data_IF_843050024236
#
_entry.id   IF_843050024236
#
_cell.length_a   1.000
_cell.length_b   1.000
_cell.length_c   1.000
_cell.angle_alpha   90.00
_cell.angle_beta   90.00
_cell.angle_gamma   90.00
#
_symmetry.space_group_name_H-M   'P 1'
#
loop_
_entity.id
_entity.type
_entity.pdbx_description
1 polymer ?
#
# COMPACT_ATOMS: atom_id res chain seq x y z
N UNK A 1 17.93 -73.22 -11.25
CA UNK A 1 18.72 -72.58 -10.80
C UNK A 1 18.75 -71.69 -11.90
N UNK A 2 18.89 -70.76 -11.93
CA UNK A 2 19.07 -69.11 -11.11
C UNK A 2 17.87 -68.32 -11.53
N UNK A 3 17.70 -67.80 -10.70
CA UNK A 3 16.39 -66.38 -11.09
C UNK A 3 17.62 -65.08 -10.94
N UNK A 4 17.63 -64.32 -11.82
CA UNK A 4 17.92 -62.46 -12.03
C UNK A 4 16.98 -61.87 -11.77
N UNK A 5 17.27 -61.27 -10.24
CA UNK A 5 16.14 -60.21 -9.95
C UNK A 5 16.87 -58.67 -10.25
N UNK A 6 16.45 -58.25 -11.35
CA UNK A 6 16.63 -56.75 -11.55
C UNK A 6 16.25 -55.90 -10.18
N UNK A 7 17.18 -55.42 -9.31
CA UNK A 7 16.88 -54.14 -8.73
C UNK A 7 16.91 -52.68 -9.11
N UNK A 8 15.28 -52.63 -8.70
CA UNK A 8 15.27 -50.99 -9.48
C UNK A 8 15.62 -50.17 -8.10
N UNK A 9 16.62 -49.06 -8.20
CA UNK A 9 17.03 -48.12 -7.75
C UNK A 9 16.61 -46.87 -7.96
N UNK A 10 15.36 -46.53 -6.68
CA UNK A 10 14.72 -45.41 -6.73
C UNK A 10 15.39 -44.69 -6.09
N UNK A 11 15.39 -43.26 -6.97
CA UNK A 11 15.67 -42.18 -6.28
C UNK A 11 14.79 -41.25 -5.96
N UNK A 12 15.06 -41.18 -4.70
CA UNK A 12 14.38 -40.50 -3.56
C UNK A 12 14.44 -39.35 -3.92
N UNK A 13 13.30 -38.38 -5.11
CA UNK A 13 13.46 -37.13 -4.84
C UNK A 13 13.16 -36.11 -3.87
N UNK A 14 14.05 -35.82 -3.22
CA UNK A 14 13.78 -34.60 -2.18
C UNK A 14 13.84 -33.75 -2.08
N UNK A 15 12.47 -33.37 -2.08
CA UNK A 15 11.19 -31.89 -2.00
C UNK A 15 12.14 -31.14 -0.95
N UNK A 16 13.44 -30.78 -1.61
CA UNK A 16 13.63 -28.94 -0.84
C UNK A 16 12.60 -28.06 -1.13
N UNK A 17 11.90 -28.50 0.73
CA UNK A 17 11.19 -26.69 0.73
C UNK A 17 11.79 -26.03 1.15
N UNK A 18 12.18 -24.96 0.17
CA UNK A 18 13.04 -23.72 0.58
C UNK A 18 12.10 -23.06 1.79
N UNK A 19 12.50 -22.97 2.59
CA UNK A 19 12.65 -22.24 3.84
C UNK A 19 13.22 -21.03 3.31
N UNK A 20 11.42 -20.13 2.88
CA UNK A 20 12.07 -18.47 2.92
C UNK A 20 12.44 -18.21 4.35
N UNK A 21 13.70 -17.76 4.50
CA UNK A 21 14.71 -17.99 6.14
C UNK A 21 15.34 -16.48 5.12
N UNK A 22 14.56 -15.38 5.84
CA UNK A 22 15.64 -14.05 5.61
C UNK A 22 14.64 -13.12 6.08
N UNK A 23 14.67 -12.95 8.00
CA UNK A 23 14.02 -11.79 8.20
C UNK A 23 15.03 -10.36 8.15
N UNK A 24 14.97 -10.15 6.63
CA UNK A 24 15.52 -8.92 6.46
C UNK A 24 14.42 -7.81 5.84
N UNK A 25 14.21 -6.66 7.01
CA UNK A 25 13.43 -5.30 6.67
C UNK A 25 13.41 -5.42 5.31
N UNK A 26 11.69 -5.40 4.66
CA UNK A 26 11.45 -5.64 3.32
C UNK A 26 11.35 -4.07 2.51
N UNK A 27 11.44 -2.84 3.40
CA UNK A 27 12.27 -1.83 3.08
C UNK A 27 14.35 -1.70 2.71
N UNK A 28 14.19 -2.84 3.18
CA UNK A 28 16.11 -2.80 2.55
C UNK A 28 17.05 -1.88 4.11
N UNK A 29 17.56 -0.89 3.48
CA UNK A 29 18.83 -0.28 4.46
C UNK A 29 18.81 1.49 4.35
N UNK A 30 17.91 1.52 3.66
CA UNK A 30 17.64 2.82 2.96
C UNK A 30 16.40 3.48 3.58
N UNK A 31 15.63 3.72 4.58
CA UNK A 31 14.49 4.02 4.97
C UNK A 31 14.73 4.87 6.38
N UNK A 32 13.65 5.39 6.79
CA UNK A 32 13.40 5.86 8.20
C UNK A 32 12.69 4.79 8.90
N UNK A 33 12.92 4.49 10.43
CA UNK A 33 12.94 3.18 11.09
C UNK A 33 11.68 4.20 11.65
N UNK A 34 11.42 4.85 11.74
CA UNK A 34 10.55 6.00 12.84
C UNK A 34 10.65 5.41 14.52
N UNK A 35 10.09 6.35 15.35
CA UNK A 35 10.52 6.39 16.57
C UNK A 35 9.34 5.25 17.43
N UNK A 36 8.23 4.84 16.89
CA UNK A 36 7.21 3.81 17.94
C UNK A 36 7.30 3.02 17.37
N UNK A 37 6.91 1.65 17.81
CA UNK A 37 7.16 0.26 17.38
C UNK A 37 6.05 -0.12 16.47
N UNK A 38 5.16 0.48 16.26
CA UNK A 38 3.97 0.97 15.27
C UNK A 38 4.28 0.92 13.95
N UNK A 39 5.02 2.50 13.69
CA UNK A 39 5.86 2.56 12.43
C UNK A 39 6.82 1.61 11.95
N UNK A 40 7.14 0.23 12.59
CA UNK A 40 8.39 -0.70 11.99
C UNK A 40 7.28 -0.99 11.21
N UNK A 41 8.33 -1.79 9.60
CA UNK A 41 7.86 -1.68 8.72
C UNK A 41 7.16 -3.64 8.92
N UNK A 42 6.08 -4.08 8.04
CA UNK A 42 5.65 -5.11 7.99
C UNK A 42 4.83 -5.58 9.33
N UNK A 43 4.79 -5.00 10.13
CA UNK A 43 4.36 -5.14 11.56
C UNK A 43 2.84 -5.30 11.31
N UNK A 44 1.81 -4.84 10.65
CA UNK A 44 0.45 -5.34 9.87
C UNK A 44 0.38 -6.54 9.31
N UNK A 45 -0.44 -7.75 9.93
CA UNK A 45 -0.67 -8.40 8.07
C UNK A 45 -1.71 -7.83 7.85
N UNK A 46 -2.19 -8.25 6.68
CA UNK A 46 -3.39 -7.62 5.62
C UNK A 46 -4.78 -7.84 6.59
N UNK A 47 -5.33 -8.98 7.72
CA UNK A 47 -6.00 -9.28 8.40
C UNK A 47 -6.48 -8.62 9.15
N UNK A 48 -5.32 -7.99 9.69
CA UNK A 48 -5.54 -7.07 11.11
C UNK A 48 -5.25 -5.60 10.82
N UNK A 49 -5.53 -5.05 9.22
CA UNK A 49 -5.57 -3.75 9.27
C UNK A 49 -6.65 -3.34 9.84
N UNK A 50 -8.27 -3.37 9.52
CA UNK A 50 -8.75 -2.94 9.95
C UNK A 50 -8.92 -2.20 11.67
N UNK A 51 -8.52 -3.57 12.46
CA UNK A 51 -7.84 -2.81 13.47
C UNK A 51 -6.97 -1.89 14.10
N UNK A 52 -5.74 -2.07 12.95
CA UNK A 52 -4.33 -1.22 13.18
C UNK A 52 -5.53 0.31 12.93
N UNK A 53 -6.33 0.47 11.81
CA UNK A 53 -6.66 1.79 11.30
C UNK A 53 -8.04 2.00 12.45
N UNK A 54 -8.41 1.43 13.15
CA UNK A 54 -9.55 1.97 13.94
C UNK A 54 -9.10 2.47 15.56
N UNK A 55 -7.58 2.10 15.83
CA UNK A 55 -7.10 2.61 16.82
C UNK A 55 -5.89 2.87 16.93
N UNK A 56 -4.93 3.18 15.58
CA UNK A 56 -3.95 3.99 15.77
C UNK A 56 -4.53 5.51 15.41
N UNK A 57 -3.77 6.17 16.59
CA UNK A 57 -3.62 7.57 16.42
C UNK A 57 -3.38 8.76 15.40
N UNK A 58 -2.38 7.81 14.50
CA UNK A 58 -1.92 8.52 13.04
C UNK A 58 -2.66 8.76 11.94
N UNK A 59 -4.15 8.10 12.28
CA UNK A 59 -5.01 8.15 11.47
C UNK A 59 -5.65 9.28 11.08
N UNK A 60 -5.68 9.95 12.66
CA UNK A 60 -6.15 11.72 12.34
C UNK A 60 -7.62 11.10 12.99
N UNK A 61 -8.65 10.19 12.83
CA UNK A 61 -9.95 10.30 13.46
C UNK A 61 -10.69 9.37 12.32
N UNK A 62 -9.83 9.39 10.85
CA UNK A 62 -10.74 9.23 9.35
C UNK A 62 -11.13 7.70 9.68
N UNK A 63 -12.39 7.20 9.29
CA UNK A 63 -12.99 6.03 9.23
C UNK A 63 -12.70 5.46 8.21
N UNK A 64 -12.13 4.18 8.15
CA UNK A 64 -11.90 3.34 7.06
C UNK A 64 -12.96 1.99 7.05
N UNK A 65 -13.04 1.41 6.41
CA UNK A 65 -13.55 0.06 5.97
C UNK A 65 -12.25 -0.87 5.02
N UNK A 66 -12.14 -2.05 5.61
CA UNK A 66 -11.36 -3.02 5.09
C UNK A 66 -11.90 -3.99 4.32
N UNK A 67 -11.44 -4.31 3.17
CA UNK A 67 -12.37 -5.68 2.86
C UNK A 67 -11.45 -6.27 1.87
N UNK A 68 -10.94 -7.61 2.31
CA UNK A 68 -10.30 -8.78 1.55
C UNK A 68 -11.46 -9.23 0.48
N UNK A 69 -11.27 -9.17 -0.90
CA UNK A 69 -11.23 -9.94 -1.97
C UNK A 69 -10.13 -10.54 -2.94
N UNK A 70 -10.12 -11.80 -2.53
CA UNK A 70 -9.03 -13.06 -2.87
C UNK A 70 -7.59 -11.70 -2.21
N UNK A 71 -6.78 -12.03 -3.42
CA UNK A 71 -5.49 -11.22 -3.01
C UNK A 71 -5.66 -9.52 -2.78
N UNK A 72 -6.16 -9.30 -3.13
CA UNK A 72 -6.91 -7.77 -2.95
C UNK A 72 -6.97 -7.11 -1.55
N UNK A 73 -6.60 -6.00 -1.65
CA UNK A 73 -6.87 -5.58 -0.39
C UNK A 73 -8.23 -4.28 -0.45
N UNK A 74 -8.76 -4.22 -0.09
CA UNK A 74 -9.95 -2.89 -0.35
C UNK A 74 -10.09 -1.67 0.27
N UNK A 75 -10.20 -0.74 0.13
CA UNK A 75 -9.78 0.26 1.26
C UNK A 75 -11.23 1.37 0.97
N UNK A 76 -12.07 1.30 1.34
CA UNK A 76 -13.04 2.55 1.68
C UNK A 76 -13.22 3.81 2.73
N UNK A 77 -13.29 4.88 2.73
CA UNK A 77 -13.28 5.94 3.51
C UNK A 77 -15.36 5.73 4.11
N UNK A 78 -15.31 5.63 4.98
CA UNK A 78 -16.63 5.29 5.90
C UNK A 78 -16.87 7.02 5.81
N UNK A 79 -16.60 7.57 7.10
CA UNK A 79 -16.38 8.91 7.61
C UNK A 79 -15.28 9.66 7.59
N UNK A 80 -14.98 10.53 7.31
CA UNK A 80 -13.95 11.78 7.02
C UNK A 80 -14.17 12.98 8.36
N UNK A 81 -13.48 13.36 9.31
CA UNK A 81 -13.38 14.55 10.44
C UNK A 81 -13.66 15.96 9.60
N UNK A 82 -14.46 16.78 9.66
CA UNK A 82 -14.75 17.86 8.68
C UNK A 82 -12.92 19.01 9.13
N UNK A 83 -12.84 18.67 9.64
CA UNK A 83 -11.55 19.43 10.16
C UNK A 83 -10.10 18.88 9.87
N UNK A 84 -10.05 17.78 9.04
CA UNK A 84 -9.16 17.19 8.69
C UNK A 84 -8.89 17.54 7.22
N UNK A 85 -7.43 17.74 7.03
CA UNK A 85 -7.20 18.19 5.48
C UNK A 85 -7.07 16.69 4.62
N UNK A 86 -7.78 16.60 3.60
CA UNK A 86 -8.16 15.50 2.39
C UNK A 86 -6.27 14.81 2.42
N UNK A 87 -5.25 15.04 2.74
CA UNK A 87 -4.08 15.20 2.09
C UNK A 87 -3.93 14.23 3.67
N UNK A 88 -4.22 13.93 4.77
CA UNK A 88 -4.54 13.33 5.56
C UNK A 88 -4.77 11.47 5.14
N UNK A 89 -5.67 11.11 4.41
CA UNK A 89 -5.87 10.04 3.69
C UNK A 89 -4.88 9.11 2.19
N UNK A 90 -4.42 10.61 2.08
CA UNK A 90 -3.17 10.19 0.96
C UNK A 90 -1.68 9.76 2.10
N UNK A 91 -1.57 10.48 3.32
CA UNK A 91 -0.99 9.57 4.15
C UNK A 91 -1.24 8.39 4.74
N UNK A 92 -2.66 8.21 5.22
CA UNK A 92 -2.93 7.04 5.47
C UNK A 92 -2.56 5.36 4.34
N UNK A 93 -2.34 5.83 2.64
CA UNK A 93 -2.27 5.42 2.22
C UNK A 93 -0.45 4.47 2.44
N UNK A 94 0.60 5.90 2.22
CA UNK A 94 1.42 5.41 2.73
C UNK A 94 1.98 4.49 4.23
N UNK A 95 1.08 5.33 5.27
CA UNK A 95 1.59 3.85 6.07
C UNK A 95 0.75 2.67 5.71
N UNK A 96 0.07 2.67 5.36
CA UNK A 96 -0.27 1.36 5.00
C UNK A 96 0.78 0.23 3.57
N UNK A 97 1.20 1.56 3.10
CA UNK A 97 2.45 0.79 2.49
C UNK A 97 3.71 0.55 3.02
N UNK A 98 3.75 0.80 4.18
CA UNK A 98 4.78 1.22 5.12
C UNK A 98 4.53 -0.24 6.29
N UNK A 99 3.76 -0.24 6.57
CA UNK A 99 3.40 -1.52 7.48
C UNK A 99 2.53 -2.59 7.53
N UNK A 100 2.14 -2.87 6.50
CA UNK A 100 1.58 -4.00 5.87
C UNK A 100 2.52 -5.06 5.49
N UNK A 101 1.81 -6.17 5.68
CA UNK A 101 2.94 -7.48 5.17
C UNK A 101 2.70 -7.48 3.53
N UNK A 102 3.44 -8.10 2.91
CA UNK A 102 3.34 -9.12 1.29
C UNK A 102 2.55 -9.93 1.48
N UNK A 103 0.97 -9.88 1.69
CA UNK A 103 -0.34 -10.60 2.33
C UNK A 103 -1.34 -10.60 0.78
N UNK A 104 -0.95 -9.39 0.02
CA UNK A 104 -2.29 -8.78 -1.21
C UNK A 104 -1.48 -8.54 -2.06
N UNK A 105 -2.00 -8.55 -3.13
CA UNK A 105 -1.41 -8.48 -4.50
C UNK A 105 -1.36 -6.83 -4.81
N UNK A 106 -2.53 -6.01 -4.65
CA UNK A 106 -2.83 -4.59 -5.02
C UNK A 106 -3.73 -4.15 -3.60
N UNK A 107 -4.01 -2.65 -3.43
CA UNK A 107 -4.63 -1.78 -2.70
C UNK A 107 -5.52 -1.26 -3.83
N UNK A 108 -6.90 -1.26 -3.35
CA UNK A 108 -8.07 -0.78 -4.24
C UNK A 108 -8.91 0.07 -3.43
N UNK A 109 -8.73 1.18 -3.76
CA UNK A 109 -9.66 2.42 -3.07
C UNK A 109 -10.56 2.13 -3.91
N UNK A 110 -11.54 2.28 -2.57
CA UNK A 110 -13.02 1.73 -2.85
C UNK A 110 -13.73 2.99 -2.74
N UNK A 111 -14.86 3.00 -3.41
CA UNK A 111 -15.85 3.69 -2.75
C UNK A 111 -17.00 2.54 -2.88
N UNK A 112 -17.76 2.34 -1.11
CA UNK A 112 -18.50 1.19 -0.67
C UNK A 112 -18.08 -0.03 -1.42
N UNK A 113 -18.76 -0.64 -2.61
CA UNK A 113 -18.32 -1.61 -3.21
C UNK A 113 -17.80 -1.73 -4.36
N UNK A 114 -17.81 -0.12 -5.48
CA UNK A 114 -17.36 -0.49 -6.70
C UNK A 114 -15.80 0.31 -6.11
N UNK A 115 -14.69 -0.33 -6.94
CA UNK A 115 -13.03 -0.33 -6.83
C UNK A 115 -13.06 1.22 -7.77
N UNK A 116 -12.64 2.13 -7.51
CA UNK A 116 -12.26 3.49 -8.28
C UNK A 116 -10.34 3.35 -8.95
N UNK A 117 -9.35 2.92 -7.72
CA UNK A 117 -8.21 3.17 -8.33
C UNK A 117 -7.87 1.79 -7.95
N UNK A 118 -6.55 1.60 -7.99
CA UNK A 118 -5.87 0.70 -7.90
C UNK A 118 -4.32 0.91 -7.30
N UNK A 119 -3.66 0.66 -6.54
CA UNK A 119 -1.87 0.61 -6.38
C UNK A 119 -1.73 -0.68 -6.12
N UNK A 120 -0.16 -1.53 -6.89
CA UNK A 120 0.53 -2.52 -6.63
C UNK A 120 1.13 -2.57 -5.17
N UNK A 121 1.17 -3.81 -4.67
CA UNK A 121 1.80 -3.99 -3.50
C UNK A 121 3.04 -3.80 -2.98
N UNK A 122 3.77 -3.75 -4.18
CA UNK A 122 5.60 -3.11 -5.10
C UNK A 122 5.76 -1.82 -4.59
N UNK A 123 4.96 -1.26 -5.63
CA UNK A 123 4.78 0.38 -6.04
C UNK A 123 4.47 0.75 -4.63
N UNK A 124 3.21 0.58 -3.92
CA UNK A 124 2.18 1.41 -2.54
C UNK A 124 3.90 1.08 -1.58
N UNK A 125 4.45 -0.05 -1.63
CA UNK A 125 5.41 -0.51 -0.33
C UNK A 125 6.37 0.45 -0.38
N UNK A 126 7.04 0.23 -1.71
CA UNK A 126 8.42 1.20 -2.15
C UNK A 126 7.99 2.63 -1.59
N UNK A 127 7.30 3.05 -1.87
CA UNK A 127 6.19 4.44 -1.35
C UNK A 127 6.27 4.85 -0.13
N UNK A 128 5.83 3.75 0.86
CA UNK A 128 5.45 3.67 1.85
C UNK A 128 7.02 3.87 3.17
N UNK A 129 8.10 2.60 2.21
CA UNK A 129 9.14 2.89 2.92
C UNK A 129 10.13 4.06 3.13
N UNK A 130 9.70 5.05 2.04
CA UNK A 130 10.45 6.16 1.85
C UNK A 130 9.72 7.40 2.79
N UNK A 131 8.18 6.59 3.19
CA UNK A 131 7.63 7.62 4.30
C UNK A 131 8.08 7.76 5.64
N UNK A 132 7.82 9.31 5.95
CA UNK A 132 8.58 9.77 7.39
C UNK A 132 7.23 10.01 8.24
N UNK A 133 7.52 9.57 9.90
CA UNK A 133 6.58 9.91 10.28
C UNK A 133 6.44 11.14 11.07
N UNK A 134 7.08 12.28 10.67
CA UNK A 134 7.03 13.92 10.99
C UNK A 134 7.83 14.40 11.60
N UNK A 135 9.31 13.97 11.87
CA UNK A 135 10.07 14.04 12.27
C UNK A 135 11.02 15.04 11.19
N UNK A 136 11.04 16.41 11.85
CA UNK A 136 11.94 17.29 10.71
C UNK A 136 13.28 17.10 10.41
N UNK A 137 13.65 17.02 9.21
CA UNK A 137 14.92 17.05 8.81
C UNK A 137 15.86 15.15 8.28
N UNK A 138 14.22 14.37 8.25
CA UNK A 138 15.18 13.14 7.94
C UNK A 138 13.25 12.39 6.70
N UNK A 139 14.25 11.70 5.60
CA UNK A 139 13.55 10.99 4.50
C UNK A 139 13.21 12.16 3.45
N UNK A 140 12.03 11.45 2.86
CA UNK A 140 11.75 11.97 1.53
C UNK A 140 10.81 13.24 1.48
N UNK A 141 10.83 13.91 0.72
CA UNK A 141 9.70 15.36 0.78
C UNK A 141 8.51 15.01 0.29
N UNK A 142 7.42 14.70 1.40
CA UNK A 142 6.11 14.63 0.93
C UNK A 142 5.83 14.73 -0.39
N UNK A 143 6.02 15.80 -0.75
CA UNK A 143 6.20 16.34 -2.22
C UNK A 143 5.50 15.18 -3.34
N UNK A 144 7.40 14.74 -3.53
CA UNK A 144 8.00 13.86 -3.74
C UNK A 144 6.90 12.58 -3.61
N UNK A 145 6.77 11.99 -2.80
CA UNK A 145 5.97 11.01 -2.31
C UNK A 145 4.29 11.14 -3.29
N UNK A 146 3.63 12.25 -2.74
CA UNK A 146 2.45 12.33 -3.75
C UNK A 146 2.56 12.19 -5.22
N UNK A 147 3.75 13.08 -5.69
CA UNK A 147 3.95 12.35 -7.06
C UNK A 147 3.96 11.40 -7.31
N UNK A 148 4.78 10.52 -6.82
CA UNK A 148 5.07 8.95 -6.89
C UNK A 148 3.54 8.05 -6.78
N UNK A 149 2.55 8.31 -5.88
CA UNK A 149 1.74 8.22 -5.61
C UNK A 149 0.88 7.91 -6.88
N UNK A 150 0.57 9.21 -7.00
CA UNK A 150 -0.18 9.71 -8.01
C UNK A 150 0.16 9.39 -9.75
N UNK A 151 1.28 9.17 -9.81
CA UNK A 151 2.55 8.52 -10.80
C UNK A 151 1.71 6.61 -10.90
N UNK A 152 1.71 6.00 -9.39
CA UNK A 152 1.44 4.50 -9.51
C UNK A 152 -0.03 4.36 -9.47
N UNK A 153 -0.95 5.22 -8.93
CA UNK A 153 -1.60 4.97 -9.39
C UNK A 153 -2.83 4.40 -10.62
N UNK A 154 -3.58 3.72 -10.43
CA UNK A 154 -4.07 2.98 -11.83
C UNK A 154 -5.83 3.03 -11.84
N UNK A 155 -6.32 3.08 -13.08
CA UNK A 155 -8.02 3.16 -12.81
C UNK A 155 -8.17 1.37 -12.50
N UNK A 156 -9.06 1.40 -11.43
CA UNK A 156 -9.65 -0.40 -11.14
C UNK A 156 -10.83 -0.32 -12.03
N UNK A 157 -11.12 -1.92 -12.55
CA UNK A 157 -10.42 -2.55 -12.87
C UNK A 157 -9.03 -2.51 -13.82
N UNK A 158 -9.44 -1.28 -14.65
CA UNK A 158 -9.00 -1.54 -16.42
C UNK A 158 -7.13 -1.51 -16.37
N UNK A 159 -6.43 -1.28 -15.19
CA UNK A 159 -5.52 -0.60 -15.05
C UNK A 159 -4.59 0.40 -15.56
N UNK A 160 -5.17 1.27 -16.16
CA UNK A 160 -4.96 2.62 -16.64
C UNK A 160 -4.45 3.64 -15.96
N UNK A 161 -3.53 4.39 -16.57
CA UNK A 161 -2.90 5.45 -15.61
C UNK A 161 -3.75 6.31 -14.91
N UNK A 162 -4.21 6.76 -13.57
CA UNK A 162 -4.84 7.95 -13.49
C UNK A 162 -4.46 9.02 -13.91
N UNK A 163 -3.23 9.49 -13.60
CA UNK A 163 -2.57 10.65 -14.14
C UNK A 163 -2.24 10.72 -15.17
N UNK A 164 -2.26 11.98 -16.37
CA UNK A 164 -1.45 12.38 -17.46
C UNK A 164 0.17 11.41 -17.14
N UNK A 165 1.48 11.57 -18.28
CA UNK A 165 2.40 11.35 -18.41
C UNK A 165 3.33 12.20 -17.59
N UNK A 166 4.32 11.94 -16.95
CA UNK A 166 5.03 13.03 -16.19
C UNK A 166 5.96 13.35 -16.92
N UNK A 167 6.63 14.27 -16.94
CA UNK A 167 7.78 14.93 -17.72
C UNK A 167 9.12 15.02 -17.29
N UNK A 168 9.01 14.98 -16.28
CA UNK A 168 10.54 14.70 -15.81
C UNK A 168 10.37 16.50 -14.88
N UNK A 169 9.25 17.74 -14.87
CA UNK A 169 10.01 18.76 -14.70
C UNK A 169 9.13 18.86 -13.57
N UNK A 170 9.86 19.39 -12.13
CA UNK A 170 9.82 19.25 -10.39
C UNK A 170 8.18 19.96 -10.81
N UNK A 171 8.48 21.24 -11.46
CA UNK A 171 7.41 22.37 -11.69
C UNK A 171 5.95 21.47 -11.55
N UNK A 172 6.16 20.87 -13.34
CA UNK A 172 4.88 19.98 -14.22
C UNK A 172 4.41 19.17 -13.86
N UNK A 173 4.81 18.39 -12.89
CA UNK A 173 4.82 16.98 -12.43
C UNK A 173 4.06 17.18 -11.14
N UNK A 174 4.49 18.17 -10.35
CA UNK A 174 3.59 18.58 -9.29
C UNK A 174 2.27 19.28 -9.45
N UNK A 175 2.08 19.75 -10.77
CA UNK A 175 1.08 20.53 -11.16
C UNK A 175 0.10 19.47 -11.71
N UNK A 176 0.79 18.38 -12.05
CA UNK A 176 -0.12 16.70 -12.86
C UNK A 176 -0.77 16.32 -11.41
N UNK A 177 0.27 16.56 -10.47
CA UNK A 177 -0.34 15.74 -9.18
C UNK A 177 -0.97 16.15 -8.40
N UNK A 178 -1.35 17.84 -8.22
CA UNK A 178 -1.84 18.48 -7.55
C UNK A 178 -3.45 18.14 -8.11
N UNK A 179 -3.61 18.39 -9.84
CA UNK A 179 -4.73 18.83 -10.39
C UNK A 179 -5.60 17.46 -10.61
N UNK A 180 -4.41 15.90 -10.38
CA UNK A 180 -4.84 14.56 -10.65
C UNK A 180 -5.73 14.29 -9.32
N UNK A 181 -5.14 14.97 -8.43
CA UNK A 181 -5.20 14.16 -6.66
C UNK A 181 -7.09 15.14 -6.56
N UNK A 182 -6.53 16.62 -6.65
CA UNK A 182 -8.21 17.29 -6.27
C UNK A 182 -9.05 17.51 -7.70
N UNK A 183 -9.03 17.22 -8.55
CA UNK A 183 -10.05 16.96 -9.54
C UNK A 183 -10.60 15.71 -10.13
N UNK A 184 -9.65 14.43 -9.44
CA UNK A 184 -9.80 12.77 -9.59
C UNK A 184 -9.92 12.16 -8.77
N UNK A 185 -9.18 11.67 -7.75
CA UNK A 185 -9.06 11.17 -6.82
C UNK A 185 -9.78 11.50 -5.83
N UNK A 186 -9.74 12.67 -4.89
CA UNK A 186 -10.44 13.00 -3.60
C UNK A 186 -11.63 13.11 -4.36
N UNK A 187 -12.73 13.90 -5.52
CA UNK A 187 -13.62 13.39 -5.85
C UNK A 187 -14.17 12.28 -5.93
N UNK A 188 -13.63 11.36 -6.50
CA UNK A 188 -14.46 10.05 -6.52
C UNK A 188 -14.21 8.82 -5.39
N UNK A 189 -12.89 9.08 -4.62
CA UNK A 189 -13.02 8.05 -3.63
C UNK A 189 -12.80 8.32 -2.15
N UNK A 190 -12.62 9.64 -2.17
CA UNK A 190 -13.06 10.79 -0.93
C UNK A 190 -14.28 11.50 -0.27
N UNK A 191 -14.62 11.72 -1.68
CA UNK A 191 -16.05 13.01 -1.01
C UNK A 191 -17.03 12.12 -1.63
N UNK A 192 -17.38 11.41 -2.94
CA UNK A 192 -18.11 10.70 -3.28
C UNK A 192 -19.62 10.20 -2.67
N UNK A 193 -19.13 9.21 -1.36
CA UNK A 193 -20.67 9.07 -0.60
C UNK A 193 -20.01 9.57 0.79
N UNK A 194 -18.98 9.73 1.38
CA UNK A 194 -18.37 9.78 2.70
C UNK A 194 -19.31 11.12 3.63
N UNK A 195 -19.40 10.18 4.69
CA UNK A 195 -20.04 11.09 5.41
C UNK A 195 -18.98 12.06 6.84
N UNK A 196 -19.19 13.47 6.16
CA UNK A 196 -18.63 14.50 6.82
C UNK A 196 -18.74 14.58 8.37
N UNK A 197 -18.00 14.97 8.98
CA UNK A 197 -18.63 15.53 10.68
C UNK A 197 -17.72 16.25 11.54
#
# INVERSE_FOLDING_TARGET
MVKVGLLFCGTFLGLSVAAFAADGESCGQNYWPGTLPEHAVDSVSASHLQSFLDTAPIIDGIKFQVTRKGSELWLDVVSYPGDVTALASIRTIFIIGRVVKPEYSKLVLADKTEGEFQISYRDLHAIGCQFVWGVQGRGQNPIALNRDLTDALRYYPSGQRVAPAFTGSLLGDSSIMLNTLNNVVYPQWLFKTVEIK
#
